data_IF_570416626440
#
_entry.id   IF_570416626440
#
_cell.length_a   1.000
_cell.length_b   1.000
_cell.length_c   1.000
_cell.angle_alpha   90.00
_cell.angle_beta   90.00
_cell.angle_gamma   90.00
#
_symmetry.space_group_name_H-M   'P 1'
#
loop_
_entity.id
_entity.type
_entity.pdbx_description
1 polymer ?
#
# COMPACT_ATOMS: atom_id res chain seq x y z
N UNK A 1 -7.85 -10.71 -13.52
CA UNK A 1 -7.36 -9.17 -14.02
C UNK A 1 -7.61 -8.54 -12.93
N UNK A 2 -6.23 -7.73 -12.67
CA UNK A 2 -6.98 -6.73 -11.14
C UNK A 2 -8.13 -5.25 -11.92
N UNK A 3 -8.89 -4.93 -11.22
CA UNK A 3 -9.87 -3.66 -11.72
C UNK A 3 -9.41 -2.69 -10.57
N UNK A 4 -8.66 -1.58 -11.19
CA UNK A 4 -8.25 -0.08 -10.20
C UNK A 4 -8.99 0.51 -9.81
N UNK A 5 -9.10 1.17 -8.91
CA UNK A 5 -10.02 2.04 -7.86
C UNK A 5 -9.43 3.21 -7.71
N UNK A 6 -9.48 4.61 -8.25
CA UNK A 6 -9.09 5.55 -8.21
C UNK A 6 -9.52 6.29 -6.78
N UNK A 7 -8.90 7.06 -5.98
CA UNK A 7 -9.74 7.83 -4.79
C UNK A 7 -8.50 8.77 -4.22
N UNK A 8 -10.17 10.36 -4.27
CA UNK A 8 -9.08 11.20 -3.86
C UNK A 8 -8.57 11.67 -2.89
N UNK A 9 -7.80 10.85 -2.49
CA UNK A 9 -7.16 11.41 -1.11
C UNK A 9 -5.62 11.90 -1.78
N UNK A 10 -5.33 13.46 -1.64
CA UNK A 10 -4.08 14.09 -2.01
C UNK A 10 -2.77 14.25 -0.90
N UNK A 11 -3.59 14.27 0.20
CA UNK A 11 -2.75 14.41 1.58
C UNK A 11 -2.01 13.17 2.14
N UNK A 12 -0.67 13.01 3.26
CA UNK A 12 -0.93 12.06 4.12
C UNK A 12 -1.69 11.72 5.26
N UNK A 13 -2.33 12.89 5.74
CA UNK A 13 -3.44 12.52 6.77
C UNK A 13 -4.93 11.72 5.41
N UNK A 14 -5.29 12.35 4.37
CA UNK A 14 -6.14 11.57 3.78
C UNK A 14 -6.15 9.98 3.47
N UNK A 15 -4.58 9.60 2.80
CA UNK A 15 -4.37 8.85 2.71
C UNK A 15 -4.50 7.75 4.24
N UNK A 16 -4.04 8.29 5.12
CA UNK A 16 -4.01 7.88 5.96
C UNK A 16 -5.19 7.04 6.68
N UNK A 17 -6.23 8.37 6.54
CA UNK A 17 -7.50 8.04 6.99
C UNK A 17 -8.18 6.49 6.08
N UNK A 18 -7.85 7.01 4.74
CA UNK A 18 -7.91 6.07 3.85
C UNK A 18 -7.31 4.47 4.30
N UNK A 19 -6.63 4.31 4.27
CA UNK A 19 -5.23 2.79 4.73
C UNK A 19 -6.21 2.18 6.00
N UNK A 20 -6.51 3.19 7.07
CA UNK A 20 -7.52 2.88 8.16
C UNK A 20 -8.73 2.13 7.88
N UNK A 21 -9.20 3.26 7.02
CA UNK A 21 -10.51 2.35 6.80
C UNK A 21 -11.19 1.48 5.89
N UNK A 22 -9.78 0.98 5.13
CA UNK A 22 -9.16 -0.16 4.32
C UNK A 22 -9.06 -1.76 5.19
N UNK A 23 -8.44 -1.26 5.71
CA UNK A 23 -7.96 -2.48 7.07
C UNK A 23 -8.66 -2.58 7.92
N UNK A 24 -9.90 -1.46 8.33
CA UNK A 24 -10.85 -2.17 9.21
C UNK A 24 -12.15 -2.26 8.71
N UNK A 25 -12.18 -2.39 7.51
CA UNK A 25 -13.71 -2.84 6.60
C UNK A 25 -14.24 -4.15 7.50
N UNK A 26 -15.63 -4.22 7.46
CA UNK A 26 -16.10 -5.36 7.96
C UNK A 26 -16.16 -6.67 7.24
N UNK A 27 -15.64 -6.26 5.88
CA UNK A 27 -15.18 -7.12 4.98
C UNK A 27 -14.12 -7.88 4.68
N UNK A 28 -12.74 -7.09 5.94
CA UNK A 28 -11.30 -7.76 5.35
C UNK A 28 -11.25 -8.83 6.33
N UNK A 29 -10.60 -9.81 5.95
CA UNK A 29 -10.10 -10.97 6.52
C UNK A 29 -8.43 -10.90 6.93
N UNK A 30 -7.83 -10.57 6.04
CA UNK A 30 -6.67 -9.96 6.26
C UNK A 30 -5.99 -9.13 5.69
N UNK A 31 -4.77 -8.49 6.62
CA UNK A 31 -4.18 -6.96 6.38
C UNK A 31 -2.37 -7.85 6.09
N UNK A 32 -1.81 -7.95 5.13
CA UNK A 32 -0.72 -7.81 4.86
C UNK A 32 0.38 -7.18 4.47
N UNK A 33 0.19 -5.67 5.24
CA UNK A 33 1.52 -4.69 4.79
C UNK A 33 3.09 -5.30 5.24
N UNK A 34 3.46 -5.04 4.06
CA UNK A 34 5.42 -5.36 4.85
C UNK A 34 5.89 -3.80 4.28
N UNK A 35 7.15 -3.59 5.12
CA UNK A 35 8.20 -2.91 5.06
C UNK A 35 9.62 -3.18 4.47
N UNK A 36 10.18 -3.02 3.72
CA UNK A 36 11.58 -3.13 2.89
C UNK A 36 12.62 -2.22 4.38
N UNK A 37 13.63 -3.27 5.15
CA UNK A 37 14.20 -2.55 6.07
C UNK A 37 15.18 -1.02 5.30
N UNK A 38 15.47 -0.87 4.42
CA UNK A 38 16.12 0.30 3.55
C UNK A 38 14.59 1.42 4.30
N UNK A 39 13.52 1.44 3.66
CA UNK A 39 12.69 2.15 5.15
C UNK A 39 12.91 3.13 6.81
N UNK A 40 12.93 1.08 6.91
CA UNK A 40 13.38 1.38 8.20
C UNK A 40 14.58 2.13 8.90
N UNK A 41 15.48 1.29 7.82
CA UNK A 41 17.08 2.11 8.21
C UNK A 41 16.87 3.90 7.39
N UNK A 42 16.11 4.40 6.75
CA UNK A 42 16.13 5.68 6.09
C UNK A 42 15.66 6.39 7.73
N UNK A 43 14.79 5.82 8.11
CA UNK A 43 13.64 6.52 9.03
C UNK A 43 13.97 6.15 10.59
N UNK A 44 15.17 5.43 11.11
CA UNK A 44 16.37 5.38 11.82
C UNK A 44 16.17 6.70 13.50
N UNK A 45 15.79 7.75 12.95
CA UNK A 45 15.15 8.94 13.57
C UNK A 45 14.34 9.09 14.21
N UNK A 46 13.50 8.29 14.10
CA UNK A 46 11.95 7.44 14.40
C UNK A 46 11.98 6.77 15.01
N UNK A 47 11.45 7.27 16.52
CA UNK A 47 10.97 5.99 17.26
C UNK A 47 10.20 4.67 16.86
N UNK A 48 9.35 4.64 15.49
CA UNK A 48 8.35 3.68 15.32
C UNK A 48 9.77 2.94 14.52
N UNK A 49 10.83 3.42 13.86
CA UNK A 49 11.33 2.51 13.01
C UNK A 49 12.67 1.86 13.33
N UNK A 50 13.45 2.90 14.07
CA UNK A 50 14.44 2.94 14.85
C UNK A 50 14.84 1.37 15.42
N UNK A 51 13.97 0.68 16.14
CA UNK A 51 14.01 -0.81 16.91
C UNK A 51 14.07 -1.94 15.63
N UNK A 52 13.33 -1.70 14.23
CA UNK A 52 13.64 -2.91 13.06
C UNK A 52 15.03 -2.02 12.30
N UNK A 53 15.41 -1.15 11.96
CA UNK A 53 16.59 -0.88 11.67
C UNK A 53 17.86 -1.58 12.56
N UNK A 54 17.88 -1.11 13.65
CA UNK A 54 18.36 -2.23 14.75
C UNK A 54 18.02 -3.77 14.35
N UNK A 55 16.93 -4.52 14.20
CA UNK A 55 16.93 -5.40 14.03
C UNK A 55 17.62 -5.83 12.76
N UNK A 56 17.48 -5.21 11.41
CA UNK A 56 17.84 -5.56 10.18
C UNK A 56 20.07 -5.71 10.76
N UNK A 57 20.44 -4.64 11.28
CA UNK A 57 21.84 -4.67 11.54
C UNK A 57 22.44 -6.20 12.36
N UNK A 58 21.38 -5.93 13.05
CA UNK A 58 21.35 -7.79 14.26
C UNK A 58 21.33 -8.86 12.69
N UNK A 59 20.46 -8.66 12.34
CA UNK A 59 20.23 -10.20 11.48
C UNK A 59 21.56 -10.12 10.62
N UNK A 60 21.73 -9.08 9.86
CA UNK A 60 23.11 -8.72 9.10
C UNK A 60 24.30 -9.45 9.70
N UNK A 61 24.29 -9.34 11.49
CA UNK A 61 25.38 -9.88 11.87
C UNK A 61 25.11 -11.68 12.02
N UNK A 62 23.76 -11.88 11.81
CA UNK A 62 23.48 -13.52 12.25
C UNK A 62 24.02 -13.76 11.08
N UNK A 63 23.88 -13.28 10.09
CA UNK A 63 23.24 -14.26 8.84
C UNK A 63 24.24 -13.42 7.79
N UNK A 64 25.88 -13.72 7.75
CA UNK A 64 26.79 -12.67 7.12
C UNK A 64 26.35 -12.79 5.51
N UNK A 65 26.10 -13.93 5.00
CA UNK A 65 25.42 -14.37 3.50
C UNK A 65 24.02 -13.80 2.91
N UNK A 66 23.52 -12.77 3.78
CA UNK A 66 22.41 -12.23 3.25
C UNK A 66 22.58 -11.37 2.41
N UNK A 67 22.36 -10.92 1.50
CA UNK A 67 22.15 -9.78 -0.13
C UNK A 67 21.34 -9.43 0.51
N UNK A 68 22.20 -7.72 0.88
CA UNK A 68 20.93 -7.15 0.56
C UNK A 68 19.59 -6.39 -0.47
N UNK A 69 20.66 -6.77 -1.62
CA UNK A 69 20.52 -6.45 -2.73
C UNK A 69 19.20 -7.68 -3.65
N UNK A 70 19.29 -8.77 -2.68
CA UNK A 70 17.81 -9.62 -3.45
C UNK A 70 16.40 -9.71 -2.66
N UNK A 71 16.01 -10.93 -3.00
CA UNK A 71 14.37 -10.73 -2.80
C UNK A 71 13.92 -11.41 -1.63
N UNK A 72 15.12 -11.82 -0.45
CA UNK A 72 15.03 -13.11 -0.02
C UNK A 72 14.10 -11.86 1.30
N UNK A 73 12.51 -12.56 1.18
CA UNK A 73 11.91 -12.59 2.07
C UNK A 73 12.59 -11.71 3.69
N UNK A 74 13.40 -12.02 3.88
CA UNK A 74 13.93 -11.57 5.86
C UNK A 74 14.46 -9.94 5.26
N UNK A 75 14.56 -9.40 4.13
CA UNK A 75 14.75 -7.97 4.06
C UNK A 75 13.30 -7.44 4.31
N UNK A 76 12.30 -7.94 4.21
CA UNK A 76 10.96 -7.48 4.64
C UNK A 76 10.61 -7.77 6.25
N UNK A 77 9.50 -6.93 6.43
CA UNK A 77 8.99 -7.08 7.98
C UNK A 77 7.77 -6.81 7.78
N UNK A 78 7.08 -7.41 8.54
CA UNK A 78 5.10 -7.43 8.83
C UNK A 78 5.27 -5.80 8.98
N UNK A 79 4.41 -5.36 8.98
CA UNK A 79 4.16 -3.74 9.18
C UNK A 79 2.43 -3.47 9.36
N UNK A 80 1.84 -3.11 10.49
CA UNK A 80 1.10 -2.59 10.85
C UNK A 80 0.87 -1.46 10.01
N UNK A 81 -0.81 -1.07 9.74
CA UNK A 81 -1.25 0.16 8.96
C UNK A 81 -0.23 1.52 9.54
N UNK A 82 -0.31 1.69 11.44
CA UNK A 82 0.37 2.90 11.15
C UNK A 82 1.38 2.85 10.93
N UNK A 83 2.36 1.69 10.76
CA UNK A 83 4.07 2.06 10.80
C UNK A 83 3.58 2.41 9.16
N UNK A 84 2.90 2.24 7.97
CA UNK A 84 3.00 2.42 6.87
C UNK A 84 2.72 3.86 6.75
N UNK A 85 1.48 4.39 7.36
CA UNK A 85 0.95 5.52 7.76
C UNK A 85 2.12 6.57 8.23
N UNK A 86 3.15 6.42 8.97
CA UNK A 86 3.82 7.01 9.76
C UNK A 86 5.40 6.92 8.51
N UNK A 87 5.36 5.82 7.87
CA UNK A 87 6.38 5.95 6.55
C UNK A 87 6.20 6.52 5.61
N UNK A 88 4.86 6.74 5.15
CA UNK A 88 4.57 8.14 4.15
C UNK A 88 3.82 9.20 4.15
N UNK A 89 3.95 9.52 5.39
CA UNK A 89 3.98 10.87 6.29
C UNK A 89 4.84 11.60 6.15
N UNK A 90 6.61 10.46 6.86
CA UNK A 90 7.71 10.94 7.31
C UNK A 90 8.61 11.29 5.61
N UNK A 91 8.14 10.29 4.59
CA UNK A 91 8.53 10.93 3.21
C UNK A 91 8.08 12.00 2.59
N UNK A 92 6.83 12.12 3.09
CA UNK A 92 5.71 13.14 1.70
C UNK A 92 5.39 14.45 3.30
N UNK A 93 6.59 14.69 4.14
CA UNK A 93 6.16 15.55 4.86
C UNK A 93 6.35 16.56 4.45
N UNK A 94 5.62 17.83 4.57
CA UNK A 94 5.93 19.45 3.65
C UNK A 94 7.27 19.93 3.69
N UNK A 95 7.66 19.55 4.88
CA UNK A 95 8.97 20.48 5.06
C UNK A 95 10.13 19.68 4.17
N UNK A 96 11.16 20.48 3.32
CA UNK A 96 11.51 20.26 2.21
C UNK A 96 12.66 19.99 2.70
N UNK A 97 13.60 20.60 4.06
CA UNK A 97 14.89 20.18 4.88
C UNK A 97 14.60 18.57 5.12
N UNK A 98 13.89 18.24 5.74
CA UNK A 98 13.31 16.90 6.26
C UNK A 98 13.12 15.72 5.18
N UNK A 99 12.23 16.38 4.04
CA UNK A 99 11.97 15.09 3.49
C UNK A 99 13.39 14.98 2.55
N UNK A 100 13.92 16.16 2.25
CA UNK A 100 15.37 15.55 1.32
C UNK A 100 16.19 14.92 2.36
N UNK A 101 15.99 15.34 3.59
CA UNK A 101 16.78 14.53 4.56
C UNK A 101 17.11 13.16 4.01
N UNK A 102 15.81 12.39 4.75
CA UNK A 102 14.89 11.26 4.64
C UNK A 102 15.32 10.57 3.02
N UNK A 103 14.77 11.08 2.13
CA UNK A 103 14.90 11.18 0.79
C UNK A 103 16.62 10.70 0.25
N UNK A 104 17.35 11.43 0.83
CA UNK A 104 19.37 11.13 0.49
C UNK A 104 19.20 9.77 1.41
N UNK A 105 19.04 9.70 2.42
CA UNK A 105 19.08 8.55 3.45
C UNK A 105 18.55 7.23 3.07
N UNK A 106 17.45 7.10 2.14
CA UNK A 106 16.63 6.10 1.56
C UNK A 106 17.84 5.76 0.06
N UNK A 107 17.95 6.59 -0.40
CA UNK A 107 18.85 6.30 -1.53
C UNK A 107 20.21 6.14 -1.27
N UNK A 108 20.90 6.37 -0.24
CA UNK A 108 22.04 5.89 0.20
C UNK A 108 21.85 5.03 0.84
N UNK A 109 20.95 4.08 1.60
CA UNK A 109 21.06 3.00 1.86
C UNK A 109 20.30 1.76 0.78
N UNK A 110 19.92 2.18 -0.05
CA UNK A 110 19.55 1.52 -0.96
C UNK A 110 20.98 1.17 -2.33
N UNK A 111 21.60 2.16 -2.34
CA UNK A 111 23.17 2.51 -3.03
C UNK A 111 23.81 1.52 -2.65
N UNK A 112 23.86 1.64 -0.72
CA UNK A 112 25.09 1.23 -0.02
C UNK A 112 24.88 -0.68 -0.54
N UNK A 113 23.65 -1.14 -0.79
CA UNK A 113 22.97 -2.69 -0.92
C UNK A 113 23.53 -2.85 -2.34
N UNK A 114 23.83 -2.20 -2.95
CA UNK A 114 24.71 -2.37 -4.95
C UNK A 114 23.35 -2.21 -5.55
N UNK A 115 22.45 -1.90 -4.71
CA UNK A 115 21.11 -1.74 -5.71
C UNK A 115 20.83 -0.74 -6.85
N UNK A 116 20.45 -1.33 -8.20
CA UNK A 116 20.45 0.17 -9.04
C UNK A 116 19.21 0.68 -9.03
N UNK A 117 19.96 2.29 -9.00
CA UNK A 117 18.82 3.48 -8.74
C UNK A 117 17.19 3.34 -9.85
N UNK A 118 16.59 3.02 -9.42
CA UNK A 118 14.97 2.82 -10.03
C UNK A 118 14.50 4.55 -10.54
N UNK A 119 14.77 3.78 -12.09
CA UNK A 119 14.59 5.72 -12.48
C UNK A 119 12.75 5.74 -13.20
N UNK A 120 11.74 6.31 -12.33
CA UNK A 120 10.51 6.81 -13.44
C UNK A 120 9.65 7.56 -12.90
N UNK A 121 8.55 8.31 -13.72
CA UNK A 121 7.81 9.40 -12.52
C UNK A 121 6.98 8.21 -11.58
N UNK A 122 6.75 9.05 -10.29
CA UNK A 122 6.00 8.37 -9.20
C UNK A 122 4.61 7.81 -9.94
N UNK A 123 4.23 6.34 -9.44
CA UNK A 123 3.49 6.05 -9.72
C UNK A 123 3.02 5.65 -10.69
N UNK A 124 3.90 5.83 -12.22
CA UNK A 124 4.02 5.42 -13.26
C UNK A 124 4.40 3.75 -13.47
N UNK A 125 4.84 3.03 -12.73
CA UNK A 125 5.15 1.90 -12.66
C UNK A 125 4.02 0.73 -13.12
N UNK A 126 4.45 -0.14 -13.74
CA UNK A 126 3.31 -1.51 -14.30
C UNK A 126 3.40 -2.28 -12.69
N UNK A 127 2.09 -2.97 -12.45
CA UNK A 127 1.66 -3.80 -11.69
C UNK A 127 2.46 -5.29 -11.73
N UNK A 128 2.52 -5.76 -13.12
CA UNK A 128 3.00 -6.69 -13.25
C UNK A 128 4.55 -6.79 -13.61
N UNK A 129 5.13 -5.85 -13.87
CA UNK A 129 6.34 -5.79 -13.77
C UNK A 129 6.81 -4.51 -12.85
N UNK A 130 6.81 -4.45 -11.55
CA UNK A 130 7.43 -3.90 -10.34
C UNK A 130 8.86 -3.48 -10.01
N UNK A 131 9.45 -2.52 -10.15
CA UNK A 131 10.70 -2.22 -10.03
C UNK A 131 11.24 -2.54 -8.91
N UNK A 132 12.79 -3.20 -8.41
CA UNK A 132 13.04 -3.87 -7.76
C UNK A 132 14.09 -3.42 -6.77
N UNK A 133 13.76 -2.92 -5.63
CA UNK A 133 13.16 -3.57 -4.78
C UNK A 133 11.48 -2.78 -4.55
N UNK A 134 10.37 -3.14 -4.36
CA UNK A 134 9.55 -2.45 -3.73
C UNK A 134 10.13 -2.29 -2.21
N UNK A 135 9.47 -1.23 -1.68
CA UNK A 135 9.78 -0.53 -0.65
C UNK A 135 8.87 -0.73 0.26
N UNK A 136 7.09 -0.68 0.39
CA UNK A 136 6.33 -0.87 0.61
C UNK A 136 5.29 -1.85 0.53
N UNK A 137 4.76 -2.55 0.91
CA UNK A 137 3.70 -3.72 0.34
C UNK A 137 2.29 -2.72 0.60
N UNK A 138 1.50 -3.49 0.20
CA UNK A 138 -0.10 -2.74 1.12
C UNK A 138 -0.72 -3.50 0.21
N UNK A 139 -1.49 -4.77 1.21
CA UNK A 139 -2.32 -6.15 0.28
C UNK A 139 -3.57 -6.35 1.47
N UNK A 140 -4.04 -5.83 0.74
CA UNK A 140 -5.60 -6.68 2.13
C UNK A 140 -6.29 -7.91 0.88
N UNK A 141 -6.95 -8.75 2.01
CA UNK A 141 -7.49 -9.87 1.39
C UNK A 141 -9.11 -9.56 2.12
N UNK A 142 -10.54 -9.60 1.33
CA UNK A 142 -11.61 -9.75 1.27
C UNK A 142 -12.13 -11.14 1.44
N UNK A 143 -13.46 -10.94 2.56
CA UNK A 143 -14.01 -12.52 2.21
C UNK A 143 -14.34 -12.53 0.98
N UNK A 144 -14.23 -13.82 0.61
CA UNK A 144 -15.07 -14.73 -0.51
C UNK A 144 -16.89 -14.30 -0.50
N UNK A 145 -17.33 -14.57 -1.64
CA UNK A 145 -18.96 -13.97 -1.57
C UNK A 145 -19.55 -15.35 -0.94
N UNK A 146 -19.44 -16.19 -1.20
CA UNK A 146 -20.26 -17.55 -0.45
C UNK A 146 -19.96 -17.07 1.01
N UNK A 147 -19.11 -16.79 1.56
CA UNK A 147 -18.78 -16.39 3.07
C UNK A 147 -19.45 -15.20 3.59
N UNK A 148 -20.18 -14.26 2.61
CA UNK A 148 -20.68 -13.03 3.03
C UNK A 148 -21.77 -13.72 4.19
N UNK A 149 -21.85 -12.90 5.65
CA UNK A 149 -23.13 -12.73 6.27
C UNK A 149 -24.44 -12.17 5.72
N UNK A 150 -25.59 -13.18 5.63
CA UNK A 150 -26.67 -11.87 4.78
C UNK A 150 -27.23 -10.71 5.34
N UNK A 151 -26.96 -10.89 6.64
CA UNK A 151 -27.33 -9.42 7.73
C UNK A 151 -26.18 -8.38 7.47
N UNK A 152 -24.88 -8.94 8.06
CA UNK A 152 -24.16 -8.36 8.08
C UNK A 152 -23.42 -7.79 6.53
N UNK A 153 -23.61 -8.63 5.61
CA UNK A 153 -23.24 -8.21 4.59
C UNK A 153 -24.03 -7.67 3.52
N UNK A 154 -25.58 -7.72 3.73
CA UNK A 154 -26.54 -7.50 2.77
C UNK A 154 -26.43 -6.52 1.48
N UNK A 155 -25.72 -4.81 2.42
CA UNK A 155 -25.39 -4.20 1.12
C UNK A 155 -24.47 -4.52 0.24
N UNK A 156 -23.76 -5.33 0.08
CA UNK A 156 -22.63 -5.81 -1.04
C UNK A 156 -23.24 -6.65 -2.05
N UNK A 157 -24.19 -7.59 -0.85
CA UNK A 157 -24.86 -8.84 -1.88
C UNK A 157 -25.80 -8.04 -2.95
N UNK A 158 -26.87 -7.06 -2.12
CA UNK A 158 -28.10 -6.20 -2.77
C UNK A 158 -27.23 -5.72 -3.83
N UNK A 159 -25.93 -5.01 -3.28
CA UNK A 159 -25.13 -4.06 -5.10
C UNK A 159 -24.88 -5.34 -6.09
N UNK A 160 -24.80 -6.53 -5.50
CA UNK A 160 -23.80 -7.53 -6.74
C UNK A 160 -25.43 -8.12 -7.70
N UNK A 161 -26.75 -8.33 -6.52
CA UNK A 161 -28.11 -8.92 -6.73
C UNK A 161 -28.19 -7.67 -7.85
N UNK A 162 -28.42 -6.45 -7.73
CA UNK A 162 -29.28 -5.01 -8.59
C UNK A 162 -27.88 -5.05 -9.82
N UNK A 163 -26.29 -5.36 -10.12
CA UNK A 163 -25.66 -5.16 -10.82
C UNK A 163 -25.81 -6.76 -11.88
N UNK A 164 -26.53 -7.68 -11.12
CA UNK A 164 -26.95 -8.83 -12.01
C UNK A 164 -25.75 -9.41 -11.98
N UNK A 165 -24.58 -9.14 -11.52
CA UNK A 165 -22.93 -9.95 -11.57
C UNK A 165 -23.31 -11.00 -11.78
N UNK A 166 -22.62 -12.20 -12.34
CA UNK A 166 -22.22 -13.30 -12.36
C UNK A 166 -20.99 -13.54 -11.88
N UNK A 167 -21.18 -14.62 -10.53
CA UNK A 167 -19.83 -15.25 -9.57
C UNK A 167 -19.64 -16.30 -9.70
N UNK A 168 -18.28 -16.36 -10.73
CA UNK A 168 -17.63 -17.42 -11.34
C UNK A 168 -17.47 -18.51 -10.26
N UNK A 169 -16.69 -17.64 -9.36
CA UNK A 169 -16.02 -18.38 -8.29
C UNK A 169 -16.50 -17.64 -7.13
N UNK A 170 -17.71 -18.03 -6.42
CA UNK A 170 -17.86 -17.26 -5.08
C UNK A 170 -16.93 -17.92 -3.74
N UNK A 171 -15.79 -19.05 -3.68
CA UNK A 171 -15.45 -19.63 -2.63
C UNK A 171 -13.89 -18.78 -2.92
N UNK A 172 -13.40 -18.37 -4.22
CA UNK A 172 -12.03 -17.23 -4.62
C UNK A 172 -12.17 -16.55 -3.03
N UNK A 173 -10.93 -16.20 -2.40
CA UNK A 173 -10.63 -14.76 -1.88
C UNK A 173 -10.51 -13.96 -2.89
N UNK A 174 -11.06 -12.47 -2.30
CA UNK A 174 -10.46 -11.30 -3.21
C UNK A 174 -9.55 -10.19 -2.41
N UNK A 175 -8.54 -10.58 -3.26
CA UNK A 175 -6.91 -9.86 -3.07
C UNK A 175 -7.32 -8.24 -3.48
N UNK A 176 -7.03 -7.34 -2.55
CA UNK A 176 -7.08 -6.13 -2.94
C UNK A 176 -5.39 -5.74 -2.69
N UNK A 177 -4.71 -4.80 -3.87
CA UNK A 177 -3.19 -4.14 -3.42
C UNK A 177 -3.83 -2.83 -3.79
N UNK A 178 -2.59 -2.28 -2.96
CA UNK A 178 -2.21 -0.91 -3.03
C UNK A 178 -1.13 -0.47 -4.45
N UNK A 179 -1.19 1.14 -4.66
CA UNK A 179 0.13 1.03 -5.78
C UNK A 179 1.30 0.66 -5.03
N UNK A 180 2.06 0.35 -6.32
CA UNK A 180 3.84 0.17 -6.22
C UNK A 180 4.31 0.96 -5.64
N UNK A 181 5.05 0.55 -4.06
CA UNK A 181 5.78 2.06 -3.80
C UNK A 181 7.20 1.24 -3.66
N UNK A 182 7.96 2.13 -4.70
CA UNK A 182 9.45 2.13 -5.01
C UNK A 182 10.25 3.51 -4.40
N UNK A 183 10.85 3.18 -4.65
CA UNK A 183 12.31 4.76 -4.54
C UNK A 183 11.29 6.11 -4.69
N UNK A 184 10.73 6.18 -5.90
CA UNK A 184 10.16 7.68 -6.64
C UNK A 184 9.14 7.80 -5.95
N UNK A 185 8.18 6.17 -5.73
CA UNK A 185 7.12 6.88 -5.08
C UNK A 185 7.34 7.43 -3.43
N UNK A 186 8.13 6.74 -2.79
CA UNK A 186 8.17 7.72 -1.33
C UNK A 186 9.07 8.93 -1.77
N UNK A 187 9.88 9.23 -2.38
CA UNK A 187 11.00 10.10 -2.47
C UNK A 187 9.69 11.21 -3.25
N UNK A 188 9.25 11.23 -4.23
CA UNK A 188 8.49 12.32 -5.10
C UNK A 188 7.07 12.14 -5.78
N UNK A 189 6.45 10.70 -5.09
CA UNK A 189 5.31 10.74 -4.99
C UNK A 189 4.63 11.97 -4.45
N UNK A 190 4.61 13.03 -3.59
CA UNK A 190 4.02 13.75 -2.94
C UNK A 190 4.69 15.38 -2.37
N UNK A 191 5.09 15.77 -3.17
CA UNK A 191 5.85 17.06 -3.34
C UNK A 191 5.19 18.04 -2.37
N UNK A 192 6.15 17.97 -1.20
CA UNK A 192 5.10 19.03 -0.17
C UNK A 192 4.10 18.62 0.20
N UNK A 193 4.14 17.14 0.17
CA UNK A 193 2.89 17.29 1.16
C UNK A 193 1.44 16.53 0.23
N UNK A 194 1.75 17.03 -1.02
CA UNK A 194 0.22 16.47 -1.51
C UNK A 194 0.80 15.80 -3.07
N UNK A 195 -0.12 14.58 -2.96
CA UNK A 195 0.14 13.64 -4.29
C UNK A 195 -0.40 14.58 -5.74
N UNK A 196 -0.02 14.76 -6.72
CA UNK A 196 -0.42 14.81 -7.83
C UNK A 196 -1.39 13.61 -8.86
N UNK A 197 -1.29 12.93 -8.41
CA UNK A 197 -2.23 12.14 -9.02
C UNK A 197 -3.35 11.13 -8.06
N UNK A 198 -4.49 10.53 -8.08
CA UNK A 198 -5.36 10.00 -7.02
C UNK A 198 -4.60 8.89 -6.58
N UNK A 199 -4.75 8.35 -5.54
CA UNK A 199 -4.21 7.21 -5.12
C UNK A 199 -5.09 6.09 -5.65
N UNK A 200 -4.50 4.58 -5.72
CA UNK A 200 -5.23 3.72 -6.87
C UNK A 200 -4.90 2.39 -6.01
N UNK A 201 -5.85 1.44 -5.76
CA UNK A 201 -6.09 0.68 -5.03
C UNK A 201 -6.73 -0.40 -6.72
N UNK A 202 -6.25 -1.93 -6.52
CA UNK A 202 -6.63 -2.72 -7.18
C UNK A 202 -7.68 -3.68 -6.44
N UNK A 203 -8.24 -4.68 -7.51
CA UNK A 203 -9.01 -5.62 -6.52
C UNK A 203 -9.25 -6.55 -8.01
N UNK A 204 -8.95 -8.33 -7.75
CA UNK A 204 -9.24 -8.93 -7.97
C UNK A 204 -10.91 -9.38 -8.05
N UNK A 205 -11.93 -8.61 -7.27
CA UNK A 205 -12.64 -9.36 -7.04
C UNK A 205 -13.88 -8.59 -7.96
N UNK A 206 -15.35 -9.55 -7.41
CA UNK A 206 -16.61 -8.94 -8.45
C UNK A 206 -16.62 -7.34 -8.37
N UNK A 207 -16.92 -6.40 -9.50
CA UNK A 207 -16.83 -5.22 -9.19
C UNK A 207 -17.76 -4.93 -8.77
N UNK A 208 -18.94 -4.77 -8.91
CA UNK A 208 -19.87 -4.29 -7.97
C UNK A 208 -19.28 -4.64 -6.43
N UNK A 209 -18.88 -5.86 -6.00
CA UNK A 209 -18.85 -6.46 -4.54
C UNK A 209 -17.41 -4.88 -3.91
N UNK A 210 -16.14 -4.95 -5.10
CA UNK A 210 -15.45 -4.21 -4.70
C UNK A 210 -15.67 -2.41 -4.56
N UNK A 211 -16.53 -2.51 -5.87
CA UNK A 211 -16.86 -0.68 -6.01
C UNK A 211 -17.64 -0.38 -4.60
N UNK A 212 -18.66 -1.62 -3.86
CA UNK A 212 -19.55 -1.38 -2.78
C UNK A 212 -18.63 -0.83 -1.61
N UNK A 213 -17.18 -1.69 -1.23
CA UNK A 213 -16.76 -1.72 -0.41
C UNK A 213 -15.45 -0.57 -0.47
N UNK A 214 -15.55 0.22 -1.31
CA UNK A 214 -14.78 1.40 -1.49
C UNK A 214 -15.11 2.16 -1.58
N UNK A 215 -16.54 2.49 -1.74
CA UNK A 215 -17.24 3.47 -1.59
C UNK A 215 -17.60 3.82 -0.12
N UNK A 216 -17.80 2.59 0.39
CA UNK A 216 -18.00 2.54 1.95
C UNK A 216 -16.62 3.22 2.73
N UNK A 217 -15.20 2.46 2.58
CA UNK A 217 -13.98 2.99 2.80
C UNK A 217 -13.66 4.13 2.60
N UNK A 218 -14.40 4.54 1.54
CA UNK A 218 -13.90 6.39 1.05
C UNK A 218 -14.81 6.92 2.07
N UNK A 219 -15.95 6.74 2.39
CA UNK A 219 -16.96 7.44 3.03
C UNK A 219 -16.47 7.61 4.82
N UNK A 220 -15.91 6.29 5.01
CA UNK A 220 -15.20 6.26 6.35
C UNK A 220 -13.86 7.50 6.97
N UNK A 221 -13.46 7.25 5.68
CA UNK A 221 -11.85 8.23 5.66
C UNK A 221 -12.68 9.24 5.29
N UNK A 222 -13.82 10.14 5.26
CA UNK A 222 -14.26 11.31 4.73
C UNK A 222 -13.56 11.88 3.38
N UNK A 223 -13.29 11.00 2.35
CA UNK A 223 -13.19 11.87 1.09
C UNK A 223 -14.04 12.36 0.57
N UNK A 224 -13.72 13.43 0.02
CA UNK A 224 -15.26 14.55 -0.78
C UNK A 224 -15.66 13.84 -1.79
N UNK A 225 -15.02 12.86 -2.93
CA UNK A 225 -15.53 12.06 -4.05
C UNK A 225 -15.26 10.91 -3.88
N UNK A 226 -16.24 9.86 -3.85
CA UNK A 226 -16.20 8.53 -4.33
C UNK A 226 -15.49 8.21 -5.02
N UNK A 227 -14.85 6.83 -4.58
CA UNK A 227 -13.64 6.24 -5.87
C UNK A 227 -14.54 5.91 -6.84
N UNK A 228 -13.15 5.92 -7.95
CA UNK A 228 -13.59 5.71 -9.63
C UNK A 228 -12.88 4.63 -10.03
N UNK A 229 -14.14 3.50 -10.12
CA UNK A 229 -13.34 2.15 -11.27
C UNK A 229 -12.94 2.30 -12.23
N UNK A 230 -12.07 1.54 -12.67
CA UNK A 230 -11.93 1.63 -14.46
C UNK A 230 -12.30 0.26 -14.83
N UNK A 231 -12.64 -0.07 -15.89
CA UNK A 231 -13.35 -0.89 -15.99
C UNK A 231 -12.59 -1.43 -17.53
N UNK A 232 -11.58 -0.88 -17.88
CA UNK A 232 -10.86 -0.86 -19.17
C UNK A 232 -9.27 -0.32 -19.50
N UNK A 233 -8.70 -1.32 -19.20
CA UNK A 233 -7.35 -0.93 -19.50
C UNK A 233 -6.83 -1.99 -20.50
#
# INVERSE_FOLDING_TARGET
MMLAWSFAARTPEEIGRLLRALGRHRYIVEVDHRIHWSVDHALADLPTFAPHAEAFIALRRKVPDLDPASRDPRLWREAKTEDVIAALAAFWEADEAKRSDRQRRLRAAIASAGLAPVDHPPFASRAEEPPHPELILLDWELCPVDQLDTERHAGALAAMEEAEEEIEQPSTPIYQEGPVIAAPELCDGAPNGVLHDDFLVWSDGPYSYSDYVFRGAARAAKLVEPPVGYHDF
#
